data_IF_725915421380
#
_entry.id   IF_725915421380
#
_cell.length_a   1.000
_cell.length_b   1.000
_cell.length_c   1.000
_cell.angle_alpha   90.00
_cell.angle_beta   90.00
_cell.angle_gamma   90.00
#
_symmetry.space_group_name_H-M   'P 1'
#
loop_
_entity.id
_entity.type
_entity.pdbx_description
1 polymer ?
#
# COMPACT_ATOMS: atom_id res chain seq x y z
N UNK A 1 -7.67 -7.56 3.30
CA UNK A 1 -7.50 -8.80 2.55
C UNK A 1 -6.90 -8.74 1.29
N UNK A 2 -6.31 -9.15 1.28
CA UNK A 2 -5.72 -9.11 -0.42
C UNK A 2 -6.11 -10.58 -1.05
N UNK A 3 -6.77 -10.17 -2.35
CA UNK A 3 -7.05 -11.24 -3.48
C UNK A 3 -6.03 -11.18 -4.33
N UNK A 4 -5.32 -12.02 -4.47
CA UNK A 4 -3.98 -12.17 -5.30
C UNK A 4 -3.91 -13.83 -6.45
N UNK A 5 -3.82 -12.93 -7.93
CA UNK A 5 -2.47 -14.52 -8.06
C UNK A 5 -0.82 -13.48 -8.58
N UNK A 6 -0.94 -12.40 -8.30
CA UNK A 6 0.17 -11.84 -8.46
C UNK A 6 0.20 -10.34 -7.77
N UNK A 7 -0.70 -9.90 -7.25
CA UNK A 7 -0.97 -8.33 -6.88
C UNK A 7 -2.48 -7.89 -6.64
N UNK A 8 -2.70 -7.23 -5.12
CA UNK A 8 -4.21 -7.53 -5.49
C UNK A 8 -4.40 -6.04 -4.64
N UNK A 9 -5.83 -5.95 -4.88
CA UNK A 9 -6.53 -4.75 -4.37
C UNK A 9 -6.01 -4.49 -2.62
N UNK A 10 -6.58 -3.53 -2.07
CA UNK A 10 -5.82 -2.96 -0.80
C UNK A 10 -7.43 -2.44 -0.33
N UNK A 11 -7.95 -3.57 0.75
CA UNK A 11 -8.99 -3.08 1.02
C UNK A 11 -9.05 -2.52 2.94
N UNK A 12 -9.48 -1.35 3.16
CA UNK A 12 -9.49 -0.79 4.55
C UNK A 12 -11.01 -1.62 5.42
N UNK A 13 -10.88 -1.99 6.91
CA UNK A 13 -11.44 -2.20 7.54
C UNK A 13 -11.62 -1.98 8.76
N UNK A 14 -12.63 -1.46 9.20
CA UNK A 14 -13.05 -1.19 10.63
C UNK A 14 -13.58 -2.91 11.76
N UNK A 15 -12.63 -3.23 12.88
CA UNK A 15 -12.46 -3.95 13.04
C UNK A 15 -14.21 -4.27 13.93
N UNK A 16 -15.40 -2.94 13.70
CA UNK A 16 -16.81 -3.22 14.04
C UNK A 16 -17.56 -3.19 12.78
N UNK A 17 -16.84 -3.04 11.41
CA UNK A 17 -17.78 -3.63 10.20
C UNK A 17 -18.30 -4.85 10.21
N UNK A 18 -19.02 -5.10 10.15
CA UNK A 18 -19.97 -6.91 10.28
C UNK A 18 -19.23 -6.75 8.38
N UNK A 19 -19.12 -6.56 7.43
CA UNK A 19 -18.79 -6.80 5.99
C UNK A 19 -17.88 -5.98 5.72
N UNK A 20 -16.82 -6.45 4.71
CA UNK A 20 -15.74 -5.76 3.88
C UNK A 20 -16.20 -5.13 2.92
N UNK A 21 -15.35 -3.67 2.86
CA UNK A 21 -15.87 -2.52 1.53
C UNK A 21 -15.82 -3.16 0.45
N UNK A 22 -16.60 -3.17 -0.53
CA UNK A 22 -17.23 -3.63 -1.81
C UNK A 22 -16.18 -2.98 -2.90
N UNK A 23 -15.77 -1.23 -2.41
CA UNK A 23 -14.92 0.02 -3.09
C UNK A 23 -13.36 -0.56 -2.15
N UNK A 24 -12.07 -0.75 -3.15
CA UNK A 24 -10.78 -0.91 -2.49
C UNK A 24 -10.51 0.33 -1.91
N UNK A 25 -9.73 0.11 -0.76
CA UNK A 25 -8.88 1.67 -0.32
C UNK A 25 -7.85 1.77 -1.51
N UNK A 26 -7.16 0.90 -2.34
CA UNK A 26 -6.30 1.05 -2.76
C UNK A 26 -6.73 0.21 -4.43
N UNK A 27 -6.54 0.38 -5.35
CA UNK A 27 -6.71 -0.46 -6.50
C UNK A 27 -4.83 -0.14 -7.25
N UNK A 28 -4.68 -1.93 -7.57
CA UNK A 28 -3.58 -2.06 -7.91
C UNK A 28 -2.63 -2.89 -7.99
N UNK A 29 -1.17 -2.94 -7.85
CA UNK A 29 -0.32 -4.09 -7.62
C UNK A 29 0.60 -3.72 -6.80
N UNK A 30 0.36 -4.55 -5.53
CA UNK A 30 0.93 -4.11 -4.31
C UNK A 30 1.65 -5.05 -3.67
N UNK A 31 3.36 -5.49 -3.64
CA UNK A 31 4.23 -6.02 -3.04
C UNK A 31 4.30 -6.23 -1.19
N UNK A 32 4.08 -4.58 -0.60
CA UNK A 32 4.88 -4.12 0.79
C UNK A 32 3.72 -3.12 1.02
N UNK A 33 3.13 -3.06 2.24
CA UNK A 33 2.43 -2.29 2.87
C UNK A 33 2.83 -1.83 4.03
N UNK A 34 3.31 -0.64 4.91
CA UNK A 34 3.32 0.28 6.12
C UNK A 34 1.98 0.96 6.55
N UNK A 35 2.17 1.69 7.06
CA UNK A 35 1.56 2.96 8.08
C UNK A 35 2.05 3.83 8.81
N UNK A 36 2.54 5.08 8.55
CA UNK A 36 3.14 6.51 9.02
C UNK A 36 1.81 6.99 10.25
N UNK A 37 1.93 6.16 11.58
CA UNK A 37 1.06 6.78 12.60
C UNK A 37 1.29 8.50 12.67
N UNK A 38 2.00 9.46 12.36
CA UNK A 38 2.30 10.42 12.29
C UNK A 38 1.74 11.59 11.47
N UNK A 39 1.81 10.87 9.87
CA UNK A 39 1.73 11.40 8.95
C UNK A 39 -0.17 11.06 8.81
N UNK A 40 -0.56 9.88 9.03
CA UNK A 40 -1.64 9.23 9.28
C UNK A 40 -1.49 9.01 7.55
N UNK A 41 -0.61 7.93 7.10
CA UNK A 41 -0.59 8.01 5.48
C UNK A 41 -0.50 6.16 5.53
N UNK A 42 -0.83 5.44 4.70
CA UNK A 42 -0.04 4.56 4.10
C UNK A 42 0.78 4.22 3.02
N UNK A 43 1.86 3.32 3.38
CA UNK A 43 3.06 3.52 2.18
C UNK A 43 2.95 2.23 1.50
N UNK A 44 2.57 2.10 0.01
CA UNK A 44 2.83 1.10 -0.61
C UNK A 44 3.63 0.83 -1.68
N UNK A 45 4.22 -0.44 -1.36
CA UNK A 45 5.39 -0.61 -2.22
C UNK A 45 4.86 -1.30 -3.69
N UNK A 46 5.26 -1.31 -4.46
CA UNK A 46 5.55 -1.62 -5.89
C UNK A 46 6.77 -2.75 -6.31
N UNK A 47 6.68 -3.76 -6.26
CA UNK A 47 7.58 -4.24 -6.67
C UNK A 47 8.21 -4.11 -8.51
N UNK A 48 7.34 -3.79 -9.17
CA UNK A 48 7.21 -3.78 -10.39
C UNK A 48 7.37 -4.87 -11.04
N UNK A 49 8.74 -5.37 -11.71
CA UNK A 49 8.89 -6.50 -12.74
C UNK A 49 9.41 -7.68 -11.26
N UNK A 50 9.88 -7.28 -10.44
CA UNK A 50 10.87 -7.83 -9.21
C UNK A 50 12.41 -8.34 -10.19
N UNK A 51 13.02 -7.49 -10.92
CA UNK A 51 14.33 -7.39 -11.26
C UNK A 51 14.99 -5.89 -11.47
N UNK A 52 14.41 -4.84 -11.04
CA UNK A 52 14.36 -3.66 -11.81
C UNK A 52 13.86 -2.38 -10.77
N UNK A 53 14.31 -1.21 -10.39
CA UNK A 53 13.55 -0.10 -9.44
C UNK A 53 12.20 -0.58 -9.37
N UNK A 54 11.62 -0.81 -7.93
CA UNK A 54 10.70 -0.51 -7.85
C UNK A 54 9.80 0.93 -7.28
N UNK A 55 8.51 0.88 -6.89
CA UNK A 55 8.56 2.49 -6.77
C UNK A 55 7.67 2.42 -4.96
N UNK A 56 7.79 3.46 -4.09
CA UNK A 56 6.25 3.53 -3.14
C UNK A 56 5.63 4.53 -3.08
N UNK A 57 4.31 4.18 -3.28
CA UNK A 57 3.03 4.92 -2.89
C UNK A 57 2.57 5.49 -1.58
N UNK A 58 3.09 7.07 -1.61
CA UNK A 58 2.35 7.52 0.11
C UNK A 58 0.83 8.00 -0.69
N UNK A 59 -0.09 7.52 0.49
CA UNK A 59 -1.50 7.61 0.08
C UNK A 59 -1.75 8.08 1.48
N UNK A 60 -3.09 9.31 1.58
CA UNK A 60 -3.76 9.52 2.62
C UNK A 60 -4.74 8.71 2.88
N UNK A 61 -5.31 8.86 4.57
CA UNK A 61 -6.16 8.36 4.77
C UNK A 61 -7.77 8.20 4.10
N UNK A 62 -7.76 8.87 3.29
CA UNK A 62 -9.16 8.69 2.25
C UNK A 62 -8.48 7.97 0.88
N UNK A 63 -7.48 7.16 0.43
CA UNK A 63 -7.05 6.78 -0.43
C UNK A 63 -6.22 7.49 -1.39
N UNK A 64 -5.96 8.81 -1.40
CA UNK A 64 -5.64 9.55 -2.05
C UNK A 64 -3.88 9.33 -2.23
N UNK A 65 -3.46 9.63 -3.62
CA UNK A 65 -1.90 9.81 -3.83
C UNK A 65 -1.19 10.65 -2.87
N UNK A 66 -1.21 11.09 -2.43
CA UNK A 66 0.18 12.23 -1.82
C UNK A 66 1.61 12.19 -2.61
N UNK A 67 1.99 11.39 -2.92
CA UNK A 67 3.67 11.13 -3.32
C UNK A 67 3.79 9.74 -4.08
N UNK A 68 4.62 9.55 -4.82
CA UNK A 68 5.30 8.52 -5.23
C UNK A 68 6.90 8.41 -5.54
N UNK A 69 7.61 7.81 -4.85
CA UNK A 69 9.39 7.79 -4.59
C UNK A 69 9.59 6.75 -5.39
N UNK A 70 10.66 6.61 -6.00
CA UNK A 70 11.49 5.23 -6.76
C UNK A 70 12.26 4.80 -5.59
N UNK A 71 12.02 3.16 -5.44
CA UNK A 71 13.13 2.59 -4.46
C UNK A 71 14.21 1.73 -5.36
N UNK A 72 14.64 0.79 -4.42
CA UNK A 72 15.34 0.01 -5.29
C UNK A 72 14.57 -1.40 -5.84
N UNK A 73 15.40 -2.30 -6.40
CA UNK A 73 14.68 -3.50 -6.37
C UNK A 73 13.87 -3.81 -5.53
N UNK A 74 12.72 -4.62 -5.48
CA UNK A 74 11.31 -4.74 -4.48
C UNK A 74 11.68 -4.00 -3.20
N UNK A 75 10.75 -3.44 -2.77
CA UNK A 75 10.34 -2.81 -1.36
C UNK A 75 9.91 -3.21 -0.65
N UNK A 76 10.40 -4.27 0.09
CA UNK A 76 9.94 -5.35 1.29
C UNK A 76 9.33 -4.78 2.38
N UNK A 77 9.89 -3.60 3.01
CA UNK A 77 9.37 -2.84 4.23
C UNK A 77 9.23 -1.92 4.46
N UNK A 78 8.85 -0.96 5.25
CA UNK A 78 9.15 0.30 5.67
C UNK A 78 9.35 0.38 7.43
N UNK A 79 10.37 1.43 7.32
CA UNK A 79 10.68 1.40 8.74
C UNK A 79 9.95 2.97 8.75
N UNK A 80 9.07 3.20 9.88
CA UNK A 80 8.86 5.12 10.04
C UNK A 80 9.15 5.11 11.51
N UNK A 81 9.98 6.40 11.21
CA UNK A 81 10.71 7.28 12.57
C UNK A 81 9.88 8.04 13.46
N UNK A 82 9.25 8.16 14.67
CA UNK A 82 8.44 8.94 15.80
C UNK A 82 9.15 9.90 16.01
#
# INVERSE_FOLDING_TARGET
YLDSRYGGRVFDFFTNQPQLNTTPFLDGTWYSLGYDPVENTVLAGNAGDFSSAGSMTVVDATGNMVREVMTGIIPTFFVVNE
#
